data_IF_989728912866
#
_entry.id   IF_989728912866
#
_cell.length_a   1.000
_cell.length_b   1.000
_cell.length_c   1.000
_cell.angle_alpha   90.00
_cell.angle_beta   90.00
_cell.angle_gamma   90.00
#
_symmetry.space_group_name_H-M   'P 1'
#
loop_
_entity.id
_entity.type
_entity.pdbx_description
1 polymer ?
#
# COMPACT_ATOMS: atom_id res chain seq x y z
N UNK A 1 2.81 -1.89 15.32
CA UNK A 1 1.59 -1.88 14.18
C UNK A 1 0.77 -1.39 14.45
N UNK A 2 0.29 -0.47 12.70
CA UNK A 2 -1.19 0.49 12.92
C UNK A 2 -1.90 -0.51 12.52
N UNK A 3 -3.21 -0.10 13.40
CA UNK A 3 -4.28 -1.10 13.73
C UNK A 3 -4.98 -1.36 12.65
N UNK A 4 -4.80 -0.32 11.56
CA UNK A 4 -5.87 -0.78 10.44
C UNK A 4 -4.46 -1.67 9.42
N UNK A 5 -3.66 -1.51 9.62
CA UNK A 5 -2.56 -2.69 8.80
C UNK A 5 -2.87 -3.76 9.35
N UNK A 6 -2.87 -3.93 11.03
CA UNK A 6 -3.09 -5.11 11.66
C UNK A 6 -4.31 -6.20 11.12
N UNK A 7 -5.42 -5.10 11.11
CA UNK A 7 -7.36 -5.94 10.62
C UNK A 7 -7.07 -5.83 9.08
N UNK A 8 -5.89 -5.47 8.05
CA UNK A 8 -5.94 -5.69 7.01
C UNK A 8 -5.00 -7.30 6.68
N UNK A 9 -4.11 -7.43 7.55
CA UNK A 9 -3.31 -8.35 7.56
C UNK A 9 -4.57 -10.02 7.92
N UNK A 10 -5.05 -9.66 9.16
CA UNK A 10 -5.84 -10.49 9.87
C UNK A 10 -6.99 -11.23 9.20
N UNK A 11 -8.02 -9.94 8.12
CA UNK A 11 -9.16 -10.23 7.11
C UNK A 11 -8.12 -11.16 5.51
N UNK A 12 -6.79 -10.96 5.65
CA UNK A 12 -6.16 -11.22 4.22
C UNK A 12 -6.56 -10.59 3.27
N UNK A 13 -7.15 -9.16 2.88
CA UNK A 13 -7.10 -7.79 2.60
C UNK A 13 -6.59 -7.46 2.19
N UNK A 14 -5.97 -6.93 1.51
CA UNK A 14 -5.05 -5.88 0.90
C UNK A 14 -5.25 -4.41 1.54
N UNK A 15 -4.29 -3.64 1.85
CA UNK A 15 -4.74 -2.33 2.53
C UNK A 15 -5.21 -1.15 1.12
N UNK A 16 -4.63 -1.93 0.19
CA UNK A 16 -4.84 -0.98 -0.93
C UNK A 16 -6.64 -1.21 -1.09
N UNK A 17 -7.11 -2.00 -0.44
CA UNK A 17 -8.69 -2.36 -0.98
C UNK A 17 -9.72 -1.94 0.36
N UNK A 18 -8.98 -2.38 1.45
CA UNK A 18 -9.73 -2.53 2.57
C UNK A 18 -9.78 -0.57 3.09
N UNK A 19 -8.74 0.00 2.65
CA UNK A 19 -8.59 1.39 3.23
C UNK A 19 -8.22 2.46 1.96
N UNK A 20 -8.67 2.09 0.96
CA UNK A 20 -8.29 2.97 -0.33
C UNK A 20 -7.38 4.29 0.34
N UNK A 21 -8.19 5.18 0.77
CA UNK A 21 -8.22 6.71 0.66
C UNK A 21 -6.83 6.76 2.57
N UNK A 22 -6.73 5.55 3.14
CA UNK A 22 -5.47 5.79 4.33
C UNK A 22 -4.25 6.12 3.58
N UNK A 23 -3.78 7.06 4.62
CA UNK A 23 -2.23 7.33 4.10
C UNK A 23 -1.59 6.18 4.25
N UNK A 24 -1.61 5.37 4.84
CA UNK A 24 -0.88 3.86 4.18
C UNK A 24 -1.09 3.75 2.67
N UNK A 25 -2.34 3.88 2.20
CA UNK A 25 -2.35 3.38 0.71
C UNK A 25 -2.00 4.19 -0.29
N UNK A 26 -1.94 5.70 0.36
CA UNK A 26 -1.48 6.41 -0.30
C UNK A 26 0.37 6.19 -0.62
N UNK A 27 1.41 6.23 0.58
CA UNK A 27 2.37 5.76 0.62
C UNK A 27 2.62 4.08 0.09
N UNK A 28 1.75 3.40 0.02
CA UNK A 28 1.90 2.25 -1.00
C UNK A 28 2.08 2.62 -2.26
N UNK A 29 1.04 3.48 -2.81
CA UNK A 29 0.80 3.77 -4.30
C UNK A 29 1.71 4.52 -5.01
N UNK A 30 2.64 5.57 -3.98
CA UNK A 30 3.76 6.43 -4.19
C UNK A 30 5.09 5.33 -4.12
N UNK A 31 5.26 4.35 -3.43
CA UNK A 31 5.99 3.39 -3.50
C UNK A 31 6.14 2.65 -4.39
N UNK A 32 5.09 2.24 -5.13
CA UNK A 32 4.77 1.50 -6.49
C UNK A 32 5.18 2.07 -7.62
N UNK A 33 4.56 3.18 -7.57
CA UNK A 33 4.99 4.42 -8.82
C UNK A 33 6.80 4.67 -8.74
N UNK A 34 7.72 4.97 -7.75
CA UNK A 34 8.46 4.88 -7.87
C UNK A 34 9.22 3.74 -8.07
N UNK A 35 9.18 2.47 -7.82
CA UNK A 35 9.68 1.47 -8.53
C UNK A 35 9.23 1.00 -9.53
N UNK A 36 8.10 1.71 -10.30
CA UNK A 36 8.20 1.58 -11.86
C UNK A 36 8.46 2.09 -12.31
N UNK A 37 9.07 3.77 -12.05
CA UNK A 37 9.91 4.34 -12.35
C UNK A 37 11.35 4.27 -12.15
N UNK A 38 12.08 3.36 -11.77
CA UNK A 38 13.31 2.75 -11.34
C UNK A 38 13.71 1.69 -12.61
N UNK A 39 12.71 0.78 -12.51
CA UNK A 39 12.44 -0.56 -13.21
C UNK A 39 12.59 -0.25 -14.69
N UNK A 40 11.78 1.04 -15.40
CA UNK A 40 11.74 1.57 -16.25
C UNK A 40 12.46 2.49 -17.03
N UNK A 41 13.59 2.59 -16.38
CA UNK A 41 14.96 3.27 -16.38
C UNK A 41 15.96 2.75 -16.45
N UNK A 42 15.85 1.67 -15.59
CA UNK A 42 17.10 0.55 -15.99
C UNK A 42 17.06 -0.26 -17.30
#
# INVERSE_FOLDING_TARGET
LDPLVASSMDEGVPMLLKAPDSEVSSKLRELAEQLDEALSTA
#
